data_IF_673945237473
#
_entry.id   IF_673945237473
#
_cell.length_a   1.000
_cell.length_b   1.000
_cell.length_c   1.000
_cell.angle_alpha   90.00
_cell.angle_beta   90.00
_cell.angle_gamma   90.00
#
_symmetry.space_group_name_H-M   'P 1'
#
loop_
_entity.id
_entity.type
_entity.pdbx_description
1 polymer ?
#
# COMPACT_ATOMS: atom_id res chain seq x y z
N UNK A 1 22.63 17.33 16.12
CA UNK A 1 22.59 16.63 15.22
C UNK A 1 21.57 17.69 14.13
N UNK A 2 22.67 18.15 12.68
CA UNK A 2 22.19 18.31 11.91
C UNK A 2 21.40 17.02 10.87
N UNK A 3 20.05 17.06 11.23
CA UNK A 3 19.73 16.11 10.10
C UNK A 3 19.59 17.35 8.61
N UNK A 4 20.33 16.25 7.60
CA UNK A 4 20.17 16.55 6.44
C UNK A 4 18.95 16.58 6.18
N UNK A 5 18.25 17.10 5.87
CA UNK A 5 16.59 17.11 5.78
C UNK A 5 16.64 16.87 4.05
N UNK A 6 16.81 14.84 4.17
CA UNK A 6 16.41 14.68 2.80
C UNK A 6 15.17 15.15 2.15
N UNK A 7 15.14 15.89 0.80
CA UNK A 7 14.00 15.92 0.28
C UNK A 7 13.59 14.75 -0.93
N UNK A 8 12.66 13.61 -0.41
CA UNK A 8 12.35 12.62 -1.11
C UNK A 8 11.81 13.08 -1.83
N UNK A 9 10.78 13.79 -2.26
CA UNK A 9 10.31 14.21 -3.14
C UNK A 9 11.05 14.79 -4.76
N UNK A 10 12.73 15.41 -4.28
CA UNK A 10 13.54 15.65 -5.37
C UNK A 10 14.32 13.80 -5.67
N UNK A 11 14.47 13.22 -4.86
CA UNK A 11 15.38 11.95 -4.53
C UNK A 11 14.27 11.13 -6.16
N UNK A 12 12.56 10.75 -5.72
CA UNK A 12 12.06 10.31 -6.48
C UNK A 12 12.23 11.02 -8.28
N UNK A 13 11.55 12.08 -7.67
CA UNK A 13 11.77 13.01 -9.60
C UNK A 13 13.04 12.37 -9.94
N UNK A 14 14.52 12.16 -9.92
CA UNK A 14 15.18 11.73 -10.04
C UNK A 14 15.88 10.41 -10.29
N UNK A 15 14.76 9.81 -9.65
CA UNK A 15 14.68 8.34 -9.92
C UNK A 15 13.96 8.10 -11.18
N UNK A 16 12.99 8.42 -11.09
CA UNK A 16 11.62 8.31 -12.01
C UNK A 16 12.47 8.97 -13.71
N UNK A 17 12.95 10.24 -13.46
CA UNK A 17 14.25 10.58 -14.56
C UNK A 17 15.35 9.43 -14.71
N UNK A 18 15.82 8.70 -14.52
CA UNK A 18 16.84 7.72 -14.63
C UNK A 18 15.92 6.56 -15.53
N UNK A 19 15.17 6.24 -14.94
CA UNK A 19 14.48 4.75 -15.33
C UNK A 19 13.57 5.63 -16.53
N UNK A 20 12.95 6.61 -17.04
CA UNK A 20 12.84 6.96 -18.41
C UNK A 20 14.37 7.22 -19.41
N UNK A 21 15.08 7.59 -18.76
CA UNK A 21 16.67 7.66 -19.68
C UNK A 21 17.12 6.19 -19.96
N UNK A 22 17.13 5.30 -19.04
CA UNK A 22 17.63 4.14 -19.00
C UNK A 22 16.57 2.99 -20.07
N UNK A 23 15.16 4.01 -20.35
CA UNK A 23 14.27 3.32 -21.36
C UNK A 23 13.55 2.00 -20.90
N UNK A 24 13.90 1.79 -19.32
CA UNK A 24 13.10 0.72 -18.42
C UNK A 24 11.87 0.89 -17.73
N UNK A 25 11.23 -0.29 -17.67
CA UNK A 25 9.78 -0.24 -16.72
C UNK A 25 10.50 -0.99 -15.81
N UNK A 26 11.08 -0.87 -14.34
CA UNK A 26 10.87 -1.93 -13.68
C UNK A 26 9.23 -1.95 -12.92
N UNK A 27 9.56 -3.24 -12.14
CA UNK A 27 8.41 -4.03 -11.43
C UNK A 27 8.06 -3.31 -10.23
N UNK A 28 7.06 -3.03 -9.64
CA UNK A 28 6.62 -2.22 -8.20
C UNK A 28 5.84 -2.94 -7.66
N UNK A 29 5.86 -3.71 -6.31
CA UNK A 29 4.68 -3.96 -5.53
C UNK A 29 4.25 -3.05 -4.57
N UNK A 30 2.72 -2.67 -4.81
CA UNK A 30 2.89 -1.56 -3.64
C UNK A 30 1.36 -2.27 -2.86
N UNK A 31 1.68 -2.27 -1.38
CA UNK A 31 0.75 -2.69 -0.29
C UNK A 31 -0.87 -1.42 -0.14
N UNK A 32 -1.42 -1.56 -0.49
CA UNK A 32 -2.94 -0.85 -0.36
C UNK A 32 -3.96 -1.66 0.78
N UNK A 33 -4.35 -0.80 1.50
CA UNK A 33 -4.81 -1.37 2.61
C UNK A 33 -6.28 -0.78 2.65
N UNK A 34 -6.68 0.03 1.10
CA UNK A 34 -8.07 0.82 0.88
C UNK A 34 -7.33 1.68 -0.38
N UNK A 35 -8.76 2.09 -1.27
CA UNK A 35 -8.57 2.39 -2.51
C UNK A 35 -8.50 3.87 -2.91
N UNK A 36 -9.16 4.74 -1.65
CA UNK A 36 -9.12 6.22 -1.60
C UNK A 36 -7.31 6.70 -1.42
N UNK A 37 -6.54 6.46 -0.55
CA UNK A 37 -5.49 6.11 0.27
C UNK A 37 -4.60 6.03 -1.46
N UNK A 38 -5.02 4.90 -1.95
CA UNK A 38 -3.77 4.43 -3.18
C UNK A 38 -3.57 4.71 -4.73
N UNK A 39 -5.01 5.86 -4.65
CA UNK A 39 -5.61 6.41 -5.91
C UNK A 39 -4.50 7.17 -6.62
N UNK A 40 -4.21 8.16 -6.07
CA UNK A 40 -2.92 8.84 -6.56
C UNK A 40 -1.90 8.48 -6.76
N UNK A 41 -1.45 7.25 -5.73
CA UNK A 41 -0.26 7.18 -6.06
C UNK A 41 0.09 6.06 -7.41
N UNK A 42 -1.17 5.12 -7.45
CA UNK A 42 -1.39 3.94 -8.12
C UNK A 42 -1.20 5.04 -9.89
N UNK A 43 -2.09 5.89 -9.44
CA UNK A 43 -2.03 7.26 -11.02
C UNK A 43 -0.88 7.45 -11.57
N UNK A 44 -0.35 7.91 -10.48
CA UNK A 44 1.37 8.39 -10.67
C UNK A 44 2.62 7.58 -11.66
N UNK A 45 2.42 6.73 -10.06
CA UNK A 45 3.69 5.61 -10.28
C UNK A 45 3.58 4.81 -11.63
N UNK A 46 2.17 4.56 -12.08
CA UNK A 46 1.99 3.63 -13.17
C UNK A 46 2.27 4.19 -14.72
N UNK A 47 2.55 5.32 -13.93
CA UNK A 47 3.04 6.11 -15.55
C UNK A 47 4.87 5.29 -15.75
N UNK A 48 5.09 5.08 -14.96
CA UNK A 48 6.51 4.41 -14.95
C UNK A 48 7.44 3.47 -14.04
N UNK A 49 6.58 2.51 -13.76
CA UNK A 49 6.28 0.92 -13.08
C UNK A 49 5.30 0.15 -13.89
N UNK A 50 5.76 -1.22 -13.82
CA UNK A 50 4.30 -2.06 -13.82
C UNK A 50 3.91 -2.75 -12.27
N UNK A 51 3.12 -1.94 -12.03
CA UNK A 51 2.65 -2.10 -10.66
C UNK A 51 1.83 -3.70 -10.54
N UNK A 52 2.00 -3.89 -9.43
CA UNK A 52 1.02 -5.01 -8.48
C UNK A 52 1.22 -4.42 -7.29
N UNK A 53 -0.76 -3.91 -7.12
CA UNK A 53 -1.32 -3.77 -6.06
C UNK A 53 -2.03 -4.85 -5.22
N UNK A 54 -1.25 -4.95 -3.95
CA UNK A 54 -1.41 -6.03 -2.84
C UNK A 54 -2.09 -6.01 -1.89
N UNK A 55 -3.43 -6.26 -2.18
CA UNK A 55 -4.51 -5.63 -1.10
C UNK A 55 -4.26 -6.75 0.98
N UNK A 56 -3.65 -5.99 1.67
CA UNK A 56 -4.12 -7.06 2.35
C UNK A 56 -4.51 -5.51 3.37
N UNK A 57 -5.83 -6.00 4.86
CA UNK A 57 -5.95 -5.56 5.64
C UNK A 57 -7.16 -6.33 6.83
N UNK A 58 -5.85 -6.72 7.56
CA UNK A 58 -6.49 -7.49 8.68
C UNK A 58 -7.19 -6.87 9.55
N UNK A 59 -7.40 -5.82 9.80
CA UNK A 59 -8.05 -4.81 10.89
C UNK A 59 -9.52 -4.60 11.03
N UNK A 60 -10.05 -4.71 9.46
CA UNK A 60 -11.42 -5.00 9.05
C UNK A 60 -12.01 -6.50 9.66
N UNK A 61 -12.79 -6.35 11.05
CA UNK A 61 -13.34 -7.11 11.68
C UNK A 61 -14.15 -7.64 10.57
N UNK A 62 -15.32 -6.74 10.25
CA UNK A 62 -16.52 -7.47 9.73
C UNK A 62 -16.33 -8.03 7.73
N UNK A 63 -16.33 -9.50 7.82
CA UNK A 63 -15.62 -9.76 6.56
C UNK A 63 -16.85 -9.04 5.10
N UNK A 64 -18.02 -8.24 5.42
CA UNK A 64 -18.76 -7.43 4.25
C UNK A 64 -17.82 -6.50 4.38
N UNK A 65 -18.10 -5.83 4.78
CA UNK A 65 -17.15 -4.38 4.82
C UNK A 65 -15.46 -4.28 4.01
N UNK A 66 -14.89 -5.65 4.50
CA UNK A 66 -13.76 -5.92 3.90
C UNK A 66 -13.73 -6.39 2.62
N UNK A 67 -14.84 -7.33 2.09
CA UNK A 67 -15.34 -7.35 0.70
C UNK A 67 -15.68 -6.43 -0.13
N UNK A 68 -16.04 -5.50 0.47
CA UNK A 68 -16.89 -4.08 -0.03
C UNK A 68 -15.71 -3.04 -0.07
N UNK A 69 -14.84 -3.23 0.31
CA UNK A 69 -13.52 -2.18 0.28
C UNK A 69 -12.37 -2.99 -0.81
N UNK A 70 -12.63 -4.86 -0.67
CA UNK A 70 -11.72 -4.98 -1.35
C UNK A 70 -12.31 -4.71 -3.18
N UNK A 71 -13.50 -5.01 -3.03
CA UNK A 71 -14.78 -4.45 -5.11
C UNK A 71 -13.81 -3.47 -4.87
N UNK A 72 -14.06 -2.22 -3.95
CA UNK A 72 -13.91 -0.80 -4.86
C UNK A 72 -12.53 -0.43 -5.41
N UNK A 73 -11.46 -1.51 -4.60
CA UNK A 73 -10.17 -1.32 -4.95
C UNK A 73 -10.09 -1.52 -6.12
N UNK A 74 -10.28 -2.88 -6.58
CA UNK A 74 -10.30 -3.88 -8.16
C UNK A 74 -11.15 -2.54 -8.89
N UNK A 75 -12.24 -2.32 -8.51
CA UNK A 75 -12.90 -1.56 -9.38
C UNK A 75 -12.02 -0.52 -9.84
N UNK A 76 -11.51 0.55 -9.21
CA UNK A 76 -10.55 1.43 -9.14
C UNK A 76 -9.71 1.35 -9.85
N UNK A 77 -9.45 0.12 -10.09
CA UNK A 77 -7.78 -0.54 -10.88
C UNK A 77 -8.26 -1.09 -12.08
N UNK A 78 -9.64 -1.10 -12.51
CA UNK A 78 -10.00 -1.43 -13.77
C UNK A 78 -10.49 -0.16 -14.58
N UNK A 79 -10.97 0.91 -13.83
CA UNK A 79 -11.80 2.36 -14.45
C UNK A 79 -9.90 3.37 -15.01
N UNK A 80 -9.39 3.26 -14.14
CA UNK A 80 -8.08 4.31 -14.06
C UNK A 80 -7.06 3.80 -15.24
N UNK A 81 -7.10 5.24 -15.89
CA UNK A 81 -6.48 4.81 -17.17
C UNK A 81 -4.81 5.15 -16.64
N UNK A 82 -3.80 4.30 -17.40
CA UNK A 82 -2.39 4.15 -16.62
C UNK A 82 -2.06 3.91 -18.05
N UNK A 83 -0.44 4.21 -17.84
CA UNK A 83 0.66 3.87 -18.94
C UNK A 83 0.68 2.14 -19.11
N UNK A 84 1.01 1.54 -18.29
CA UNK A 84 1.37 0.25 -17.65
C UNK A 84 0.37 -0.37 -16.89
N UNK A 85 -0.14 -1.65 -16.97
CA UNK A 85 -1.46 -1.96 -16.59
C UNK A 85 -0.87 -2.03 -15.09
N UNK A 86 -2.44 -2.44 -14.44
CA UNK A 86 -1.70 -2.35 -12.54
C UNK A 86 -2.66 -3.83 -12.70
N UNK A 87 -1.88 -4.54 -11.60
CA UNK A 87 -2.37 -5.97 -11.42
C UNK A 87 -2.55 -5.57 -10.09
N UNK A 88 -3.74 -6.82 -9.57
CA UNK A 88 -4.55 -6.59 -8.15
C UNK A 88 -4.08 -8.34 -7.81
N UNK A 89 -3.85 -8.52 -6.83
CA UNK A 89 -3.79 -9.36 -5.67
C UNK A 89 -4.03 -9.35 -4.16
N UNK A 90 -5.07 -9.95 -4.24
CA UNK A 90 -5.61 -10.24 -2.76
C UNK A 90 -5.39 -10.95 -1.94
N UNK A 91 -4.32 -9.99 -0.62
CA UNK A 91 -4.04 -11.09 0.46
C UNK A 91 -5.88 -11.38 1.38
N UNK A 92 -5.08 -12.49 1.86
CA UNK A 92 -5.91 -13.49 3.11
C UNK A 92 -6.66 -12.52 3.84
N UNK A 93 -7.45 -12.62 4.23
CA UNK A 93 -8.93 -12.32 5.17
C UNK A 93 -8.41 -13.02 6.46
N UNK A 94 -7.66 -12.24 7.37
CA UNK A 94 -6.85 -12.91 8.42
C UNK A 94 -6.94 -12.05 9.95
N UNK A 95 -8.20 -11.66 10.14
CA UNK A 95 -8.70 -10.96 11.22
C UNK A 95 -7.72 -11.61 12.54
N UNK A 96 -8.21 -12.68 12.36
CA UNK A 96 -7.41 -13.39 13.65
C UNK A 96 -5.76 -12.94 14.10
N UNK A 97 -5.23 -12.86 13.21
CA UNK A 97 -3.55 -12.41 13.54
C UNK A 97 -3.67 -11.07 14.11
N UNK A 98 -5.01 -9.82 13.43
CA UNK A 98 -4.32 -8.84 13.87
C UNK A 98 -5.53 -8.78 15.89
N UNK A 99 -6.53 -9.28 15.74
CA UNK A 99 -6.71 -9.32 17.41
C UNK A 99 -5.75 -9.94 17.91
N UNK A 100 -4.99 -10.90 17.35
CA UNK A 100 -3.66 -11.53 18.50
C UNK A 100 -2.36 -10.57 18.97
N UNK A 101 -2.76 -9.66 17.74
CA UNK A 101 -1.33 -8.41 18.16
C UNK A 101 -1.85 -7.46 18.75
N UNK A 102 -3.63 -7.12 18.78
CA UNK A 102 -4.00 -5.47 18.84
C UNK A 102 -4.58 -5.92 20.38
N UNK A 103 -5.18 -6.53 20.67
CA UNK A 103 -5.55 -7.28 21.97
C UNK A 103 -4.66 -7.02 23.54
N UNK A 104 -3.71 -7.05 23.80
CA UNK A 104 -2.87 -6.84 24.77
C UNK A 104 -2.26 -5.28 24.56
N UNK A 105 -2.80 -4.63 23.68
CA UNK A 105 -2.53 -3.36 23.16
C UNK A 105 -3.78 -2.49 23.02
N UNK A 106 -5.13 -3.07 23.94
CA UNK A 106 -6.30 -2.29 23.91
C UNK A 106 -6.48 -0.88 24.41
N UNK A 107 -5.68 -0.94 25.44
CA UNK A 107 -5.30 0.34 25.78
C UNK A 107 -4.60 1.53 25.41
N UNK A 108 -3.77 1.31 24.27
CA UNK A 108 -2.95 2.27 23.88
C UNK A 108 -3.46 3.20 22.69
N UNK A 109 -3.11 4.92 22.90
CA UNK A 109 -3.70 5.75 22.57
C UNK A 109 -3.44 5.64 21.14
N UNK A 110 -4.37 6.08 20.24
CA UNK A 110 -3.76 5.95 18.88
C UNK A 110 -2.64 7.21 17.99
N UNK A 111 -2.29 6.39 17.47
CA UNK A 111 -0.60 6.56 17.06
C UNK A 111 0.30 5.89 18.27
N UNK A 112 0.03 5.07 19.05
CA UNK A 112 0.88 4.31 19.80
C UNK A 112 1.39 3.01 19.60
N UNK A 113 1.85 2.10 20.78
CA UNK A 113 2.56 0.73 20.01
C UNK A 113 1.55 -0.44 19.45
N UNK A 114 -0.07 -0.22 19.48
CA UNK A 114 -1.41 -0.64 18.04
C UNK A 114 -0.87 -0.40 16.70
N UNK A 115 -0.62 0.97 16.66
CA UNK A 115 -0.43 1.71 15.42
C UNK A 115 1.17 0.55 14.38
N UNK A 116 2.06 0.85 15.65
CA UNK A 116 3.19 0.39 14.72
C UNK A 116 2.97 -1.27 14.95
N UNK A 117 2.19 -1.87 15.57
CA UNK A 117 2.26 -3.33 15.85
C UNK A 117 1.00 -3.81 14.15
N UNK A 118 0.02 -2.98 14.16
CA UNK A 118 -0.54 -3.27 12.58
C UNK A 118 0.24 -2.90 11.58
N UNK A 119 1.30 -2.18 11.49
CA UNK A 119 2.12 -1.77 10.51
C UNK A 119 2.90 -2.81 10.23
N UNK A 120 3.21 -2.86 10.80
CA UNK A 120 4.74 -4.03 10.87
C UNK A 120 3.40 -5.52 10.67
N UNK A 121 2.70 -6.27 10.88
CA UNK A 121 2.14 -7.07 10.65
C UNK A 121 1.74 -6.93 9.01
N UNK A 122 1.16 -5.82 8.71
CA UNK A 122 0.85 -5.36 6.94
C UNK A 122 2.52 -5.40 6.41
N UNK A 123 3.26 -4.75 6.87
CA UNK A 123 4.33 -4.81 5.67
C UNK A 123 5.21 -6.44 6.02
N UNK A 124 5.26 -7.32 6.82
CA UNK A 124 5.44 -8.56 7.29
C UNK A 124 4.96 -9.10 6.15
N UNK A 125 3.65 -9.04 5.53
CA UNK A 125 3.21 -9.72 4.29
C UNK A 125 3.40 -9.78 2.78
N UNK A 126 3.98 -8.31 2.63
CA UNK A 126 5.06 -7.65 1.75
C UNK A 126 6.43 -8.08 1.16
N UNK A 127 6.75 -9.14 2.15
CA UNK A 127 8.46 -9.14 2.13
C UNK A 127 8.28 -10.83 2.12
#
# INVERSE_FOLDING_TARGET
MNHNKINYQKVLEQTLLKIQEDKKVPTLLLHSCCAPCSSYVIEYLSNYFYITVFYYNPNIDEYEEYLKRTKEQQQFIQQIQTKFPVQFVEGKYDVENFLRIAKPLAHEPEGGRRCWACYRLRLKKTA
#
